data_IF_364753714430
#
_entry.id   IF_364753714430
#
_cell.length_a   1.000
_cell.length_b   1.000
_cell.length_c   1.000
_cell.angle_alpha   90.00
_cell.angle_beta   90.00
_cell.angle_gamma   90.00
#
_symmetry.space_group_name_H-M   'P 1'
#
loop_
_entity.id
_entity.type
_entity.pdbx_description
1 polymer ?
#
# COMPACT_ATOMS: atom_id res chain seq x y z
N UNK A 1 -13.21 -5.49 87.40
CA UNK A 1 -11.89 -4.80 86.88
C UNK A 1 -12.40 -4.80 85.32
N UNK A 2 -12.43 -3.48 84.55
CA UNK A 2 -12.64 -3.16 83.25
C UNK A 2 -11.87 -2.61 82.51
N UNK A 3 -11.63 -3.21 80.85
CA UNK A 3 -10.31 -3.13 80.61
C UNK A 3 -11.09 -2.27 79.29
N UNK A 4 -10.87 -0.86 79.62
CA UNK A 4 -11.13 0.28 78.41
C UNK A 4 -10.19 -0.37 76.96
N UNK A 5 -11.19 -0.68 75.97
CA UNK A 5 -10.58 -0.59 74.45
C UNK A 5 -10.93 0.98 74.59
N UNK A 6 -9.59 1.50 73.81
CA UNK A 6 -9.29 2.62 73.62
C UNK A 6 -9.18 2.50 72.08
N UNK A 7 -10.72 2.62 71.39
CA UNK A 7 -10.66 3.28 70.04
C UNK A 7 -10.05 3.94 69.26
N UNK A 8 -8.69 3.71 68.60
CA UNK A 8 -8.03 4.51 67.93
C UNK A 8 -8.56 4.52 67.11
N UNK A 9 -9.60 5.43 66.29
CA UNK A 9 -10.06 6.03 65.21
C UNK A 9 -9.25 7.00 64.44
N UNK A 10 -8.45 6.28 63.38
CA UNK A 10 -7.23 6.72 62.29
C UNK A 10 -8.38 7.63 61.21
N UNK A 11 -8.54 9.03 61.59
CA UNK A 11 -8.90 9.99 60.77
C UNK A 11 -8.43 9.72 59.34
N UNK A 12 -8.45 9.48 58.48
CA UNK A 12 -8.02 9.92 57.12
C UNK A 12 -8.86 10.93 56.54
N UNK A 13 -8.31 11.77 57.22
CA UNK A 13 -8.45 13.41 56.69
C UNK A 13 -7.46 13.52 54.81
N UNK A 14 -8.10 12.68 54.25
CA UNK A 14 -7.59 13.21 52.55
C UNK A 14 -7.62 14.51 52.47
N UNK A 15 -6.49 15.90 52.22
CA UNK A 15 -6.96 17.01 52.36
C UNK A 15 -7.75 17.07 51.29
N UNK A 16 -8.48 18.11 51.20
CA UNK A 16 -9.27 18.46 49.70
C UNK A 16 -8.66 18.83 48.83
N UNK A 17 -8.86 17.88 47.51
CA UNK A 17 -8.44 18.09 46.64
C UNK A 17 -7.94 19.44 45.87
N UNK A 18 -6.94 20.05 45.80
CA UNK A 18 -6.43 21.84 45.62
C UNK A 18 -7.34 21.47 44.36
N UNK A 19 -7.17 23.24 43.84
CA UNK A 19 -7.63 23.50 42.25
C UNK A 19 -6.28 23.36 41.62
N UNK A 20 -5.56 22.97 42.13
CA UNK A 20 -4.26 23.04 41.23
C UNK A 20 -4.01 21.86 40.87
N UNK A 21 -4.39 21.27 41.66
CA UNK A 21 -4.27 19.54 41.83
C UNK A 21 -5.33 18.53 40.66
N UNK A 22 -6.64 19.43 40.59
CA UNK A 22 -7.25 19.30 40.07
C UNK A 22 -6.86 19.54 38.00
N UNK A 23 -6.35 20.80 37.90
CA UNK A 23 -6.09 21.39 36.96
C UNK A 23 -4.56 20.73 36.34
N UNK A 24 -3.53 19.87 37.17
CA UNK A 24 -2.59 19.01 36.98
C UNK A 24 -3.44 17.70 36.29
N UNK A 25 -3.93 17.16 37.29
CA UNK A 25 -4.70 15.86 36.62
C UNK A 25 -5.33 15.71 35.39
N UNK A 26 -6.40 16.93 34.98
CA UNK A 26 -6.97 17.39 33.83
C UNK A 26 -6.00 17.53 32.77
N UNK A 27 -5.05 18.49 33.09
CA UNK A 27 -3.84 18.15 31.59
C UNK A 27 -3.35 16.68 31.74
N UNK A 28 -2.76 16.06 32.82
CA UNK A 28 -2.39 14.80 31.91
C UNK A 28 -2.99 13.12 31.78
N UNK A 29 -4.39 13.75 32.05
CA UNK A 29 -5.54 12.90 31.59
C UNK A 29 -5.63 13.66 29.58
N UNK A 30 -5.23 15.10 29.38
CA UNK A 30 -5.29 15.46 28.28
C UNK A 30 -4.09 14.63 27.46
N UNK A 31 -3.11 15.11 27.78
CA UNK A 31 -1.74 14.54 27.21
C UNK A 31 -2.22 13.32 26.85
N UNK A 32 -2.45 12.18 28.26
CA UNK A 32 -2.38 10.73 27.60
C UNK A 32 -3.64 10.28 26.38
N UNK A 33 -4.45 11.48 26.36
CA UNK A 33 -5.62 11.18 24.85
C UNK A 33 -4.93 11.39 23.96
N UNK A 34 -4.15 12.71 23.87
CA UNK A 34 -3.42 13.00 22.43
C UNK A 34 -2.53 12.23 22.49
N UNK A 35 -1.82 11.29 23.22
CA UNK A 35 -0.47 10.68 22.91
C UNK A 35 -1.35 9.13 22.62
N UNK A 36 -2.98 8.81 22.71
CA UNK A 36 -3.61 7.82 22.15
C UNK A 36 -3.72 7.98 20.82
N UNK A 37 -4.24 8.82 20.42
CA UNK A 37 -4.92 9.53 19.23
C UNK A 37 -3.53 9.75 18.37
N UNK A 38 -2.41 10.21 18.96
CA UNK A 38 -1.60 9.89 17.68
C UNK A 38 -0.98 8.37 17.42
N UNK A 39 -1.32 7.55 18.36
CA UNK A 39 -0.68 6.42 18.28
C UNK A 39 -1.95 5.54 17.08
N UNK A 40 -2.98 5.92 17.47
CA UNK A 40 -4.23 4.92 16.99
C UNK A 40 -4.04 5.70 15.38
N UNK A 41 -4.02 7.14 15.10
CA UNK A 41 -3.96 7.69 13.95
C UNK A 41 -2.64 6.85 12.70
N UNK A 42 -1.46 6.83 13.29
CA UNK A 42 -0.07 6.50 13.05
C UNK A 42 -0.37 4.68 12.60
N UNK A 43 -1.37 3.83 13.62
CA UNK A 43 -1.83 2.59 13.41
C UNK A 43 -2.47 2.30 12.51
N UNK A 44 -3.62 3.11 12.08
CA UNK A 44 -4.24 3.13 10.84
C UNK A 44 -3.44 3.52 9.68
N UNK A 45 -2.73 4.44 9.86
CA UNK A 45 -2.07 4.49 8.52
C UNK A 45 -1.37 3.90 8.03
N UNK A 46 -0.26 2.92 8.92
CA UNK A 46 0.65 1.97 8.66
C UNK A 46 -0.32 0.67 8.12
N UNK A 47 -1.51 0.70 8.50
CA UNK A 47 -2.54 -1.12 8.48
C UNK A 47 -2.53 -0.19 6.66
N UNK A 48 -3.07 0.71 5.87
CA UNK A 48 -3.27 1.42 4.49
C UNK A 48 -1.92 0.97 3.88
N UNK A 49 -0.83 1.07 3.97
CA UNK A 49 1.06 1.24 3.70
C UNK A 49 1.01 -0.85 3.34
N UNK A 50 0.65 -1.38 4.62
CA UNK A 50 0.53 -2.74 4.21
C UNK A 50 -0.16 -3.51 3.39
N UNK A 51 -1.43 -2.95 3.58
CA UNK A 51 -3.13 -3.62 2.50
C UNK A 51 -2.28 -3.21 0.98
N UNK A 52 -1.67 -1.73 0.66
CA UNK A 52 -1.04 -1.41 -0.43
C UNK A 52 0.59 -2.52 -0.81
N UNK A 53 1.04 -2.55 -0.06
CA UNK A 53 2.47 -3.26 -0.44
C UNK A 53 1.90 -5.30 -0.61
N UNK A 54 0.55 -5.72 -0.14
CA UNK A 54 0.16 -7.03 -0.10
C UNK A 54 -0.48 -6.51 -1.62
N UNK A 55 -1.41 -5.86 -1.79
CA UNK A 55 -2.06 -5.11 -2.79
C UNK A 55 -0.67 -5.79 -4.38
N UNK A 56 0.49 -5.05 -4.42
CA UNK A 56 1.17 -5.13 -4.95
C UNK A 56 1.83 -6.47 -4.92
N UNK A 57 2.03 -7.01 -4.17
CA UNK A 57 2.82 -8.73 -3.84
C UNK A 57 1.85 -9.34 -4.40
N UNK A 58 0.79 -9.02 -4.29
CA UNK A 58 -0.44 -10.18 -5.19
C UNK A 58 -0.63 -10.20 -6.58
N UNK A 59 0.00 -8.55 -6.98
CA UNK A 59 0.05 -8.14 -8.86
C UNK A 59 1.16 -8.91 -9.08
N UNK A 60 2.44 -8.89 -8.17
CA UNK A 60 3.74 -9.85 -8.63
C UNK A 60 3.87 -11.43 -8.53
N UNK A 61 3.17 -11.44 -7.97
CA UNK A 61 2.89 -13.22 -7.68
C UNK A 61 1.90 -13.71 -8.82
N UNK A 62 0.72 -12.61 -9.25
CA UNK A 62 0.10 -13.34 -10.71
C UNK A 62 0.60 -13.23 -11.41
N UNK A 63 1.30 -12.09 -11.84
CA UNK A 63 2.39 -11.65 -13.15
C UNK A 63 3.27 -13.03 -13.51
N UNK A 64 3.98 -13.49 -12.20
CA UNK A 64 4.91 -14.11 -12.53
C UNK A 64 4.14 -15.50 -12.73
N UNK A 65 3.13 -16.02 -12.29
CA UNK A 65 2.92 -17.27 -12.56
C UNK A 65 1.62 -17.36 -14.00
N UNK A 66 0.95 -16.30 -14.56
CA UNK A 66 0.82 -15.89 -15.58
C UNK A 66 1.89 -15.65 -16.44
N UNK A 67 2.74 -15.16 -16.39
CA UNK A 67 4.57 -15.58 -17.32
C UNK A 67 4.23 -16.96 -18.11
N UNK A 68 4.11 -17.67 -17.07
CA UNK A 68 4.67 -19.28 -17.69
C UNK A 68 3.74 -19.69 -18.31
N UNK A 69 2.19 -19.20 -18.38
CA UNK A 69 0.86 -20.11 -19.35
C UNK A 69 0.22 -18.96 -20.23
N UNK A 70 0.85 -17.87 -20.68
CA UNK A 70 0.23 -16.32 -21.10
C UNK A 70 0.61 -16.76 -22.47
N UNK A 71 1.26 -17.53 -23.32
CA UNK A 71 1.24 -17.90 -24.74
C UNK A 71 0.63 -19.24 -24.94
N UNK A 72 -0.46 -20.10 -24.19
CA UNK A 72 -1.20 -20.59 -24.29
C UNK A 72 -2.25 -20.21 -24.92
N UNK A 73 -3.07 -21.13 -26.35
CA UNK A 73 -4.31 -20.33 -26.96
C UNK A 73 -5.15 -20.48 -26.11
N UNK A 74 -5.70 -20.79 -24.80
CA UNK A 74 -6.82 -20.54 -23.96
C UNK A 74 -6.60 -19.90 -22.42
N UNK A 75 -5.41 -19.21 -23.30
CA UNK A 75 -5.35 -17.90 -21.89
C UNK A 75 -6.10 -17.20 -21.47
N UNK A 76 -6.52 -17.08 -19.91
CA UNK A 76 -7.05 -15.99 -19.60
C UNK A 76 -6.65 -15.18 -18.22
N UNK A 77 -6.89 -13.84 -18.64
CA UNK A 77 -7.33 -13.31 -19.38
C UNK A 77 -6.85 -12.95 -20.48
N UNK A 78 -7.86 -13.06 -21.50
CA UNK A 78 -7.07 -13.27 -22.87
C UNK A 78 -6.82 -11.55 -23.73
N UNK A 79 -6.82 -10.51 -22.66
CA UNK A 79 -6.16 -9.22 -23.13
C UNK A 79 -4.65 -9.42 -22.78
N UNK A 80 -4.67 -9.95 -21.62
CA UNK A 80 -3.07 -10.38 -21.35
C UNK A 80 -2.51 -11.35 -21.50
N UNK A 81 -2.65 -12.27 -22.76
CA UNK A 81 -2.24 -13.44 -23.22
C UNK A 81 -1.26 -12.83 -24.14
N UNK A 82 0.04 -13.84 -25.38
CA UNK A 82 0.65 -13.35 -25.58
C UNK A 82 0.29 -13.57 -27.53
N UNK A 83 -0.80 -14.01 -27.66
CA UNK A 83 -1.21 -14.54 -28.84
C UNK A 83 -2.01 -14.01 -29.87
N UNK A 84 -2.69 -13.13 -29.47
CA UNK A 84 -3.05 -11.95 -30.33
C UNK A 84 -2.33 -10.94 -30.82
N UNK A 85 -2.56 -10.63 -32.22
CA UNK A 85 -1.53 -9.32 -32.89
C UNK A 85 -1.55 -8.03 -31.71
N UNK A 86 -0.18 -7.34 -31.66
CA UNK A 86 0.16 -6.48 -31.10
C UNK A 86 -0.77 -5.71 -30.80
N UNK A 87 -1.55 -5.00 -31.78
CA UNK A 87 -2.48 -3.78 -31.78
C UNK A 87 -3.87 -3.88 -30.68
N UNK A 88 -3.76 -5.22 -30.06
CA UNK A 88 -4.85 -6.04 -29.73
C UNK A 88 -4.74 -6.17 -27.97
N UNK A 89 -3.21 -6.32 -27.57
CA UNK A 89 -2.98 -6.68 -26.83
C UNK A 89 -2.21 -6.00 -26.05
N UNK A 90 -2.91 -4.66 -25.24
CA UNK A 90 -1.77 -3.44 -24.88
C UNK A 90 -1.48 -3.58 -22.71
N UNK A 91 -0.99 -3.37 -22.46
CA UNK A 91 -0.78 -3.48 -20.92
C UNK A 91 -2.24 -2.44 -20.29
N UNK A 92 -2.35 -1.39 -21.22
CA UNK A 92 -3.65 -1.24 -20.33
C UNK A 92 -4.96 -1.86 -20.27
N UNK A 93 -4.86 -2.53 -21.46
CA UNK A 93 -6.31 -3.56 -21.30
C UNK A 93 -6.07 -4.74 -20.88
N UNK A 94 -4.80 -5.32 -20.72
CA UNK A 94 -4.72 -6.38 -19.46
C UNK A 94 -5.03 -5.74 -18.37
N UNK A 95 -4.50 -4.61 -17.65
CA UNK A 95 -4.71 -4.11 -16.57
C UNK A 95 -6.16 -3.76 -16.04
N UNK A 96 -6.73 -3.23 -16.83
CA UNK A 96 -8.44 -3.24 -16.96
C UNK A 96 -9.01 -4.70 -16.79
N UNK A 97 -8.67 -5.21 -17.40
CA UNK A 97 -9.52 -6.85 -17.26
C UNK A 97 -9.01 -7.76 -16.16
N UNK A 98 -7.32 -7.41 -15.85
CA UNK A 98 -6.98 -7.97 -14.16
C UNK A 98 -8.30 -7.53 -12.97
N UNK A 99 -8.36 -6.03 -13.25
CA UNK A 99 -8.51 -5.32 -11.88
C UNK A 99 -10.51 -4.90 -12.17
N UNK A 100 -10.87 -5.84 -13.64
CA UNK A 100 -12.43 -6.10 -13.74
C UNK A 100 -13.09 -6.42 -12.21
N UNK A 101 -14.27 -6.32 -12.19
CA UNK A 101 -14.96 -6.97 -10.79
C UNK A 101 -14.83 -8.49 -11.05
N UNK A 102 -15.08 -9.26 -12.14
CA UNK A 102 -15.17 -10.90 -12.56
C UNK A 102 -13.14 -10.84 -13.10
N UNK A 103 -12.41 -10.03 -13.02
CA UNK A 103 -11.05 -10.32 -13.10
C UNK A 103 -10.12 -10.97 -11.74
N UNK A 104 -9.08 -11.44 -11.94
CA UNK A 104 -7.92 -12.23 -11.03
C UNK A 104 -8.20 -11.42 -9.99
N UNK A 105 -7.46 -10.54 -9.79
CA UNK A 105 -7.03 -8.94 -9.12
C UNK A 105 -8.15 -8.37 -8.72
N UNK A 106 -9.95 -8.42 -9.42
CA UNK A 106 -10.92 -7.59 -8.76
C UNK A 106 -11.20 -7.43 -7.54
N UNK A 107 -10.84 -8.23 -6.63
CA UNK A 107 -11.07 -8.02 -4.92
C UNK A 107 -10.46 -6.86 -4.63
N UNK A 108 -9.54 -6.58 -5.53
CA UNK A 108 -8.25 -5.66 -4.35
C UNK A 108 -9.04 -4.22 -4.54
N UNK A 109 -8.50 -3.31 -3.40
CA UNK A 109 -9.07 -2.23 -3.54
C UNK A 109 -7.98 -1.22 -3.36
N UNK A 110 -7.95 -0.13 -3.94
CA UNK A 110 -6.75 1.00 -3.57
C UNK A 110 -7.12 1.40 -1.67
N UNK A 111 -6.33 1.05 -0.73
CA UNK A 111 -6.71 1.34 0.75
C UNK A 111 -6.96 2.73 1.04
N UNK A 112 -6.48 3.70 0.19
CA UNK A 112 -6.27 5.43 0.75
C UNK A 112 -7.52 5.95 -0.12
N UNK A 113 -7.74 5.35 -1.13
CA UNK A 113 -9.45 5.71 -1.82
C UNK A 113 -10.64 5.14 -1.39
N UNK A 114 -10.46 4.06 -0.96
CA UNK A 114 -10.92 3.03 -1.28
C UNK A 114 -12.14 2.53 -2.42
N UNK A 115 -11.41 2.85 -3.74
CA UNK A 115 -11.78 2.74 -5.33
C UNK A 115 -10.89 1.34 -5.90
N UNK A 116 -11.29 0.95 -7.16
CA UNK A 116 -10.45 0.31 -7.81
C UNK A 116 -9.18 0.56 -7.61
N UNK A 117 -8.22 -0.49 -7.56
CA UNK A 117 -6.57 -0.32 -7.47
C UNK A 117 -6.55 0.86 -9.54
N UNK A 118 -5.84 1.63 -8.68
CA UNK A 118 -4.97 2.65 -10.13
C UNK A 118 -3.86 2.70 -10.42
N UNK A 119 -3.42 2.75 -11.70
CA UNK A 119 -2.21 2.73 -12.63
C UNK A 119 -1.31 4.10 -12.86
N UNK A 120 -0.46 4.38 -12.05
CA UNK A 120 0.32 5.34 -11.61
C UNK A 120 1.39 5.63 -13.20
N UNK A 121 1.69 6.62 -13.15
CA UNK A 121 2.93 6.30 -14.47
C UNK A 121 4.35 6.71 -13.86
N UNK A 122 4.33 7.61 -12.25
CA UNK A 122 5.04 7.29 -11.28
C UNK A 122 4.17 7.82 -10.25
N UNK A 123 5.33 7.21 -8.93
CA UNK A 123 4.99 8.17 -7.84
C UNK A 123 5.63 9.72 -7.42
N UNK A 124 4.99 10.23 -7.27
CA UNK A 124 5.24 11.69 -7.23
C UNK A 124 4.36 12.24 -5.77
N UNK A 125 5.51 12.89 -4.67
CA UNK A 125 5.24 13.36 -3.27
C UNK A 125 4.43 14.61 -3.71
N UNK A 126 4.50 15.19 -4.98
CA UNK A 126 3.34 16.30 -5.08
C UNK A 126 2.30 16.19 -5.42
N UNK A 127 1.64 14.74 -5.81
CA UNK A 127 0.28 14.61 -6.04
C UNK A 127 -0.02 13.34 -4.95
N UNK A 128 -0.18 13.78 -3.76
CA UNK A 128 -0.79 12.78 -3.36
C UNK A 128 -2.25 11.83 -3.59
N UNK A 129 -3.20 12.18 -4.44
CA UNK A 129 -4.01 11.16 -5.25
C UNK A 129 -3.23 9.90 -5.52
N UNK A 130 -2.05 9.90 -5.70
CA UNK A 130 -1.34 8.78 -5.85
C UNK A 130 -0.94 7.67 -5.13
N UNK A 131 -1.18 8.07 -3.84
CA UNK A 131 -1.44 6.72 -2.66
C UNK A 131 -2.02 6.02 -2.78
N UNK A 132 -1.35 4.75 -2.63
CA UNK A 132 -1.96 3.19 -3.04
C UNK A 132 -2.08 2.94 -4.72
N UNK A 133 -1.35 3.73 -5.44
CA UNK A 133 -1.40 3.33 -6.71
C UNK A 133 -0.51 2.48 -7.16
N UNK A 134 -0.47 1.68 -8.45
CA UNK A 134 0.97 0.47 -8.89
C UNK A 134 1.16 1.31 -10.01
N UNK A 135 2.79 1.48 -9.74
CA UNK A 135 3.27 1.67 -10.56
C UNK A 135 4.24 0.66 -11.30
N UNK A 136 4.45 0.48 -13.19
CA UNK A 136 4.87 -0.49 -13.64
C UNK A 136 5.92 0.38 -14.74
N UNK A 137 6.87 0.11 -14.48
CA UNK A 137 8.16 0.62 -15.23
C UNK A 137 8.92 -0.52 -15.97
N UNK A 138 9.27 -0.16 -17.85
CA UNK A 138 9.62 -1.14 -18.50
C UNK A 138 11.30 -0.88 -18.33
N UNK A 139 11.88 -2.01 -17.86
CA UNK A 139 13.16 -2.09 -18.00
C UNK A 139 13.96 -1.91 -19.64
N UNK A 140 14.09 -0.96 -20.15
CA UNK A 140 14.87 -0.88 -21.83
C UNK A 140 16.07 -1.27 -21.70
N UNK A 141 17.10 -2.45 -22.22
CA UNK A 141 18.22 -2.36 -22.60
C UNK A 141 18.79 -1.01 -23.08
N UNK A 142 20.10 -0.71 -22.63
CA UNK A 142 21.08 0.80 -23.77
C UNK A 142 21.72 0.01 -24.62
N UNK A 143 21.80 0.72 -25.81
CA UNK A 143 22.87 0.02 -27.05
C UNK A 143 24.50 -0.24 -26.52
N UNK A 144 25.11 -1.15 -27.37
CA UNK A 144 26.38 -1.80 -26.97
C UNK A 144 27.24 -0.12 -26.45
N UNK A 145 27.94 -0.20 -25.73
CA UNK A 145 28.80 0.75 -24.94
C UNK A 145 28.27 1.61 -24.83
N UNK A 146 27.24 1.94 -23.98
CA UNK A 146 26.65 2.23 -23.04
C UNK A 146 27.06 2.54 -21.70
N UNK A 147 27.52 3.60 -20.52
CA UNK A 147 27.72 3.28 -19.43
C UNK A 147 26.72 2.70 -18.54
N UNK A 148 25.57 2.82 -18.81
CA UNK A 148 24.15 2.25 -17.78
C UNK A 148 23.93 1.37 -18.97
N UNK A 149 23.86 -0.10 -18.40
CA UNK A 149 23.36 -1.07 -18.97
C UNK A 149 21.69 -1.08 -19.35
N UNK A 150 20.64 -0.58 -18.38
CA UNK A 150 19.73 -0.22 -18.98
C UNK A 150 18.54 0.98 -17.99
N UNK A 151 17.95 1.41 -19.06
CA UNK A 151 17.56 2.64 -18.57
C UNK A 151 15.78 2.08 -18.25
N UNK A 152 15.02 2.55 -16.64
CA UNK A 152 14.10 2.19 -16.42
C UNK A 152 13.10 3.48 -16.77
N UNK A 153 11.87 2.41 -17.49
CA UNK A 153 11.10 4.14 -18.02
C UNK A 153 9.27 3.63 -17.56
N UNK A 154 8.88 4.65 -17.69
CA UNK A 154 7.14 4.01 -17.56
C UNK A 154 6.42 3.42 -18.18
N UNK A 155 5.94 1.95 -17.64
CA UNK A 155 4.95 1.08 -19.19
C UNK A 155 4.16 2.14 -19.53
N UNK A 156 3.91 2.13 -20.99
CA UNK A 156 2.89 2.88 -21.51
C UNK A 156 1.59 1.82 -21.48
N UNK A 157 0.35 2.61 -21.29
CA UNK A 157 -0.90 1.73 -21.53
C UNK A 157 -0.92 0.81 -22.98
N UNK A 158 -0.17 1.91 -24.07
CA UNK A 158 0.03 1.53 -25.33
C UNK A 158 0.73 0.57 -25.49
N UNK A 159 1.44 0.15 -24.86
CA UNK A 159 2.79 -0.41 -24.64
C UNK A 159 2.36 -2.10 -25.07
N UNK A 160 3.18 -3.05 -26.04
CA UNK A 160 2.40 -4.34 -26.48
C UNK A 160 3.20 -5.11 -25.24
N UNK A 161 2.39 -5.94 -24.90
CA UNK A 161 2.03 -7.39 -24.03
C UNK A 161 2.74 -8.47 -24.98
N UNK A 162 2.78 -8.21 -25.92
CA UNK A 162 3.31 -9.60 -26.67
C UNK A 162 5.28 -9.94 -26.65
N UNK A 163 5.62 -8.57 -26.55
CA UNK A 163 6.62 -8.29 -26.49
C UNK A 163 6.94 -8.74 -24.55
N UNK A 164 8.27 -9.33 -24.73
CA UNK A 164 9.22 -10.09 -23.71
C UNK A 164 9.69 -8.46 -22.65
N UNK A 165 9.19 -8.44 -21.76
CA UNK A 165 9.94 -6.89 -20.84
C UNK A 165 10.39 -6.88 -19.72
N UNK A 166 11.19 -6.43 -19.14
CA UNK A 166 11.71 -6.95 -17.98
C UNK A 166 10.67 -5.54 -17.48
N UNK A 167 10.14 -5.86 -16.17
CA UNK A 167 9.17 -4.66 -15.58
C UNK A 167 9.61 -5.01 -13.81
N UNK A 168 9.29 -3.39 -13.53
CA UNK A 168 9.63 -3.62 -11.86
C UNK A 168 8.04 -2.88 -11.92
N UNK A 169 7.93 -3.22 -10.81
CA UNK A 169 6.43 -3.07 -9.91
C UNK A 169 6.55 -2.39 -8.40
N UNK A 170 6.13 -1.00 -8.67
CA UNK A 170 6.14 -0.79 -7.43
C UNK A 170 4.72 -0.40 -6.70
N UNK A 171 4.67 0.42 -5.24
CA UNK A 171 3.16 0.92 -5.10
C UNK A 171 3.94 2.03 -4.90
N UNK A 172 2.78 3.57 -4.66
CA UNK A 172 2.84 4.53 -3.96
C UNK A 172 2.32 4.32 -2.83
N UNK A 173 3.44 5.02 -1.82
CA UNK A 173 2.99 4.96 0.00
C UNK A 173 1.85 6.08 0.17
N UNK A 174 1.78 6.32 1.33
CA UNK A 174 0.55 7.65 1.79
C UNK A 174 1.08 8.86 0.76
N UNK A 175 2.74 9.30 0.81
CA UNK A 175 3.08 10.64 0.64
C UNK A 175 3.43 10.41 -0.61
N UNK A 176 2.90 8.92 -1.61
CA UNK A 176 2.89 9.27 -2.62
C UNK A 176 4.51 9.17 -3.24
N UNK A 177 5.26 8.62 -1.90
CA UNK A 177 6.64 7.91 -2.76
C UNK A 177 6.76 6.65 -3.22
N UNK A 178 8.10 6.00 -3.78
CA UNK A 178 7.79 4.58 -4.26
C UNK A 178 8.05 3.94 -3.23
N UNK A 179 7.44 2.60 -3.26
CA UNK A 179 7.44 0.91 -2.62
C UNK A 179 8.08 0.31 -3.70
N UNK A 180 9.17 -0.39 -3.40
CA UNK A 180 9.56 -1.17 -4.92
C UNK A 180 8.78 -2.63 -4.06
N UNK A 181 8.19 -3.06 -4.97
CA UNK A 181 7.57 -4.61 -4.58
C UNK A 181 9.16 -5.40 -5.22
N UNK A 182 9.34 -5.29 -6.60
CA UNK A 182 9.76 -6.65 -7.01
C UNK A 182 10.06 -6.06 -8.82
N UNK A 183 10.81 -7.29 -9.29
CA UNK A 183 11.12 -7.25 -10.43
C UNK A 183 10.56 -8.44 -11.53
N UNK A 184 9.65 -8.34 -12.57
CA UNK A 184 9.46 -9.42 -13.11
C UNK A 184 9.72 -9.81 -14.58
N UNK A 185 10.10 -10.39 -15.72
CA UNK A 185 10.45 -10.60 -16.78
C UNK A 185 8.85 -11.01 -17.42
N UNK A 186 7.99 -10.31 -17.60
CA UNK A 186 6.34 -10.78 -18.43
C UNK A 186 6.05 -10.86 -19.91
#
# INVERSE_FOLDING_TARGET
>A
MAMDTKQIGIQHISPPLKRTDKLFIVFMIGMACLVAVMGYTTYQQGKLEETSKRNGEAWLKWLSESAKSRHAPDYQPAACGAQLPPATQTWGGCFESITAPDGPLGALTNPFSGGRLQRGVKCDSQDRTLAGSLVFEKHTPTPPGSAIPSLLSALADSDDIGQKVQIRLSVCDKGANVIRIGEIEF
#
